data_IF_695774640239
#
_entry.id   IF_695774640239
#
_cell.length_a   1.000
_cell.length_b   1.000
_cell.length_c   1.000
_cell.angle_alpha   90.00
_cell.angle_beta   90.00
_cell.angle_gamma   90.00
#
_symmetry.space_group_name_H-M   'P 1'
#
loop_
_entity.id
_entity.type
_entity.pdbx_description
1 polymer ?
#
# COMPACT_ATOMS: atom_id res chain seq x y z
N UNK A 1 16.21 1.92 -36.13
CA UNK A 1 16.96 1.79 -35.15
C UNK A 1 15.26 1.21 -33.80
N UNK A 2 15.81 -0.24 -33.22
CA UNK A 2 14.60 -0.96 -32.77
C UNK A 2 14.17 -0.21 -31.55
N UNK A 3 13.56 0.09 -31.41
CA UNK A 3 12.80 0.65 -30.05
C UNK A 3 12.46 -0.14 -28.82
N UNK A 4 13.54 -0.90 -28.72
CA UNK A 4 13.33 -2.11 -27.16
C UNK A 4 12.36 -1.30 -26.33
N UNK A 5 10.82 -1.25 -26.54
CA UNK A 5 10.01 -1.48 -25.49
C UNK A 5 10.74 -2.02 -24.17
N UNK A 6 11.26 -1.95 -23.21
CA UNK A 6 11.86 -2.17 -22.26
C UNK A 6 10.67 -2.60 -21.26
N UNK A 7 10.27 -4.01 -21.25
CA UNK A 7 9.15 -4.22 -20.21
C UNK A 7 9.35 -3.87 -18.68
N UNK A 8 8.57 -3.27 -18.14
CA UNK A 8 8.83 -2.74 -16.93
C UNK A 8 9.40 -3.96 -15.88
N UNK A 9 10.24 -3.70 -15.24
CA UNK A 9 10.63 -4.90 -14.13
C UNK A 9 9.98 -5.10 -12.91
N UNK A 10 9.62 -5.86 -12.74
CA UNK A 10 8.74 -6.31 -11.54
C UNK A 10 9.42 -7.22 -10.49
N UNK A 11 9.69 -6.46 -9.32
CA UNK A 11 10.22 -6.85 -8.09
C UNK A 11 9.47 -6.90 -6.88
N UNK A 12 9.27 -8.24 -6.75
CA UNK A 12 8.65 -8.48 -5.37
C UNK A 12 9.58 -9.23 -4.01
N UNK A 13 8.99 -8.12 -3.27
CA UNK A 13 9.97 -8.28 -1.70
C UNK A 13 9.18 -8.81 -0.62
N UNK A 14 9.77 -10.53 -0.40
CA UNK A 14 9.14 -11.40 0.38
C UNK A 14 9.43 -11.38 1.72
N UNK A 15 9.20 -12.04 2.26
CA UNK A 15 9.76 -13.15 3.69
C UNK A 15 8.42 -12.86 5.31
N UNK A 16 8.90 -13.30 6.57
CA UNK A 16 7.94 -13.73 7.33
C UNK A 16 6.88 -12.03 7.67
N UNK A 17 6.34 -11.79 8.25
CA UNK A 17 5.55 -11.15 9.10
C UNK A 17 6.63 -10.10 9.72
N UNK A 18 6.62 -8.90 9.84
CA UNK A 18 7.60 -8.52 11.01
C UNK A 18 9.15 -8.40 10.69
N UNK A 19 9.70 -9.10 9.79
CA UNK A 19 11.03 -8.95 9.17
C UNK A 19 11.26 -7.62 8.81
N UNK A 20 10.19 -6.50 8.40
CA UNK A 20 10.78 -5.16 8.48
C UNK A 20 11.38 -4.94 6.60
N UNK A 21 10.16 -5.22 6.33
CA UNK A 21 9.97 -5.01 4.50
C UNK A 21 9.63 -3.47 4.74
N UNK A 22 7.96 -2.99 4.77
CA UNK A 22 7.52 -1.56 5.03
C UNK A 22 8.88 -0.63 5.73
N UNK A 23 9.61 -0.90 6.82
CA UNK A 23 10.50 -0.37 7.23
C UNK A 23 11.74 -0.24 6.13
N UNK A 24 11.98 -0.89 5.49
CA UNK A 24 12.96 -0.77 4.06
C UNK A 24 12.33 0.50 3.36
N UNK A 25 11.20 0.05 2.67
CA UNK A 25 10.78 1.26 1.84
C UNK A 25 10.65 2.47 2.30
N UNK A 26 10.09 2.42 3.64
CA UNK A 26 10.33 4.16 4.14
C UNK A 26 11.41 4.39 4.17
N UNK A 27 12.68 3.29 4.49
CA UNK A 27 13.94 4.37 4.43
C UNK A 27 14.12 4.33 3.38
N UNK A 28 14.40 3.50 2.09
CA UNK A 28 14.49 3.88 0.58
C UNK A 28 13.90 5.33 0.32
N UNK A 29 12.55 5.55 0.41
CA UNK A 29 12.12 6.93 0.11
C UNK A 29 12.84 8.33 0.67
N UNK A 30 12.79 7.67 2.22
CA UNK A 30 13.24 8.76 3.58
C UNK A 30 14.96 9.49 2.71
N UNK A 31 15.87 8.09 2.22
CA UNK A 31 17.14 8.82 1.27
C UNK A 31 17.23 9.28 0.05
N UNK A 32 15.60 9.57 -0.17
CA UNK A 32 15.82 9.97 -1.58
C UNK A 32 15.59 8.71 -2.93
N UNK A 33 15.95 7.98 -2.47
CA UNK A 33 15.95 6.59 -4.05
C UNK A 33 15.30 7.05 -3.90
N UNK A 34 14.00 7.06 -4.25
CA UNK A 34 12.38 7.02 -4.44
C UNK A 34 12.11 8.41 -4.91
N UNK A 35 12.67 9.53 -5.28
CA UNK A 35 11.87 10.66 -5.50
C UNK A 35 11.14 10.82 -6.86
N UNK A 36 10.93 9.58 -7.49
CA UNK A 36 9.90 9.46 -8.31
C UNK A 36 9.29 8.65 -8.48
N UNK A 37 9.02 8.09 -7.14
CA UNK A 37 7.86 6.88 -7.07
C UNK A 37 6.54 7.20 -6.56
N UNK A 38 5.74 7.00 -7.37
CA UNK A 38 4.10 6.64 -6.33
C UNK A 38 3.97 5.04 -5.71
N UNK A 39 2.78 5.46 -5.50
CA UNK A 39 1.62 3.80 -4.94
C UNK A 39 1.54 4.53 -2.95
N UNK A 40 1.69 3.63 -2.36
CA UNK A 40 1.34 3.23 -0.97
C UNK A 40 2.01 2.61 -0.48
N UNK A 41 2.29 2.32 0.80
CA UNK A 41 1.92 1.11 2.10
C UNK A 41 1.61 1.58 3.33
N UNK A 42 1.00 -0.43 3.40
CA UNK A 42 0.11 -0.04 4.86
C UNK A 42 0.56 0.11 5.91
N UNK A 43 -0.16 0.31 6.98
CA UNK A 43 0.04 0.39 8.45
C UNK A 43 -0.59 0.16 9.36
N UNK A 44 -0.10 -0.83 10.22
CA UNK A 44 -1.17 -1.52 11.50
C UNK A 44 -1.86 -0.50 12.22
N UNK A 45 -3.09 -0.73 12.50
CA UNK A 45 -3.88 0.30 13.67
C UNK A 45 -4.02 -0.78 14.52
N UNK A 46 -2.93 0.15 15.95
CA UNK A 46 -3.10 -0.44 17.23
C UNK A 46 -3.89 0.22 17.94
N UNK A 47 -4.66 -0.62 18.94
CA UNK A 47 -5.28 0.00 20.34
C UNK A 47 -4.65 -0.81 21.75
N UNK A 48 -3.78 -0.48 22.07
CA UNK A 48 -2.93 -1.23 23.04
C UNK A 48 -1.49 -1.95 22.26
N UNK A 49 -1.34 -3.13 22.98
CA UNK A 49 -1.27 -3.92 22.39
C UNK A 49 -1.61 -5.25 20.77
N UNK A 50 -2.88 -4.79 20.82
CA UNK A 50 -3.96 -5.58 19.75
C UNK A 50 -3.90 -4.58 18.57
N UNK A 51 -4.07 -5.39 17.62
CA UNK A 51 -4.10 -5.06 15.94
C UNK A 51 -5.68 -4.68 15.97
N UNK A 52 -6.14 -3.70 15.35
CA UNK A 52 -7.80 -3.42 15.39
C UNK A 52 -7.90 -2.71 13.88
N UNK A 53 -6.78 -2.68 13.03
CA UNK A 53 -7.49 -2.37 11.50
C UNK A 53 -6.11 -2.45 10.70
N UNK A 54 -6.20 -1.64 9.72
CA UNK A 54 -5.10 -1.71 8.73
C UNK A 54 -5.26 -0.23 7.83
N UNK A 55 -4.10 0.85 7.51
CA UNK A 55 -4.60 2.08 6.84
C UNK A 55 -3.66 1.84 5.55
N UNK A 56 -3.91 2.64 4.95
CA UNK A 56 -3.10 3.04 3.37
C UNK A 56 -2.58 4.45 4.02
N UNK A 57 -1.52 4.50 3.38
CA UNK A 57 -0.64 5.74 3.12
C UNK A 57 -0.05 5.72 1.84
N UNK A 58 -0.05 7.02 1.11
CA UNK A 58 0.42 7.30 -0.34
C UNK A 58 2.49 7.60 0.55
N UNK A 59 3.07 7.27 -0.36
CA UNK A 59 4.31 7.28 -0.68
C UNK A 59 5.42 8.88 0.01
N UNK A 60 4.30 9.95 -0.08
CA UNK A 60 4.72 11.01 0.15
C UNK A 60 3.80 11.17 1.92
N UNK A 61 3.20 10.41 2.21
CA UNK A 61 2.33 10.46 3.43
C UNK A 61 1.16 11.51 3.30
N UNK A 62 0.98 12.57 1.82
CA UNK A 62 0.06 13.41 2.04
C UNK A 62 -1.44 12.90 2.08
N UNK A 63 -1.42 11.40 1.34
CA UNK A 63 -2.97 11.09 1.44
C UNK A 63 -3.17 9.76 2.40
N UNK A 64 -4.16 9.40 3.45
CA UNK A 64 -4.01 8.31 4.40
C UNK A 64 -6.29 7.72 4.47
N UNK A 65 -5.73 6.48 4.08
CA UNK A 65 -7.20 5.83 4.21
C UNK A 65 -7.14 4.66 5.07
N UNK A 66 -8.72 4.14 6.06
CA UNK A 66 -8.64 3.12 6.43
C UNK A 66 -9.08 2.12 5.89
N UNK A 67 -8.13 0.93 5.24
CA UNK A 67 -8.48 -0.02 4.54
C UNK A 67 -9.03 -1.16 5.17
N UNK A 68 -9.51 -1.40 6.39
CA UNK A 68 -9.83 -2.52 7.31
C UNK A 68 -9.68 -2.54 8.71
N UNK A 69 -11.22 -2.38 9.08
CA UNK A 69 -11.24 -1.95 11.06
C UNK A 69 -12.16 -3.28 11.64
N UNK A 70 -11.70 -3.76 12.56
CA UNK A 70 -12.20 -4.85 13.40
C UNK A 70 -13.99 -3.96 13.09
N UNK A 71 -14.42 -2.94 13.32
CA UNK A 71 -15.45 -2.32 13.65
C UNK A 71 -16.29 -1.91 12.42
N UNK A 72 -15.70 -2.32 11.21
CA UNK A 72 -16.55 -1.92 10.63
C UNK A 72 -17.33 -3.07 9.92
N UNK A 73 -18.67 -2.27 9.27
CA UNK A 73 -20.00 -3.79 8.85
C UNK A 73 -19.71 -3.45 7.60
N UNK A 74 -18.90 -4.38 6.81
CA UNK A 74 -18.62 -4.53 6.01
C UNK A 74 -19.18 -6.06 5.34
N UNK A 75 -19.75 -6.37 3.74
CA UNK A 75 -19.86 -7.30 3.27
C UNK A 75 -18.22 -8.22 2.88
N UNK A 76 -18.01 -7.33 2.85
CA UNK A 76 -15.88 -7.70 2.78
C UNK A 76 -15.52 -7.96 3.50
N UNK A 77 -14.65 -8.92 3.86
CA UNK A 77 -14.33 -9.16 5.00
C UNK A 77 -13.03 -10.06 4.87
N UNK A 78 -11.80 -9.93 5.85
CA UNK A 78 -10.70 -11.12 5.93
C UNK A 78 -9.88 -11.12 7.46
N UNK A 79 -10.64 -12.46 7.55
CA UNK A 79 -10.53 -12.94 8.79
C UNK A 79 -11.78 -11.81 9.90
N UNK A 80 -11.35 -11.06 10.64
CA UNK A 80 -11.76 -10.46 12.04
C UNK A 80 -12.46 -8.51 11.14
N UNK A 81 -11.89 -8.47 9.75
CA UNK A 81 -11.65 -6.92 10.09
C UNK A 81 -12.82 -7.10 8.80
N UNK A 82 -13.68 -6.01 8.78
CA UNK A 82 -14.18 -5.57 7.76
C UNK A 82 -13.43 -4.73 6.85
N UNK A 83 -13.28 -4.98 5.57
CA UNK A 83 -12.78 -4.25 4.34
C UNK A 83 -13.71 -3.08 3.89
N UNK A 84 -12.98 -1.50 3.73
CA UNK A 84 -13.73 -0.56 3.43
C UNK A 84 -13.10 -0.93 1.83
N UNK A 85 -13.87 -1.18 0.77
CA UNK A 85 -13.41 -1.46 -0.79
C UNK A 85 -13.67 0.02 -1.76
N UNK A 86 -14.13 0.84 -1.02
CA UNK A 86 -14.83 2.21 -1.73
C UNK A 86 -13.88 3.14 -0.72
N UNK A 87 -13.64 3.33 0.37
CA UNK A 87 -12.11 3.67 0.43
C UNK A 87 -11.02 3.64 0.09
N UNK A 88 -10.86 2.17 -0.47
CA UNK A 88 -9.71 1.95 -0.90
C UNK A 88 -9.32 2.94 -2.26
N UNK A 89 -10.71 2.35 -3.38
CA UNK A 89 -11.27 2.96 -4.74
C UNK A 89 -10.64 4.66 -4.72
N UNK A 90 -11.72 5.09 -3.98
CA UNK A 90 -11.40 6.62 -3.23
C UNK A 90 -9.64 6.75 -3.09
N UNK A 91 -8.74 6.22 -2.54
CA UNK A 91 -7.57 6.35 -1.64
C UNK A 91 -6.70 5.82 -3.23
N UNK A 92 -7.08 4.84 -3.77
CA UNK A 92 -6.53 4.67 -5.57
C UNK A 92 -6.56 6.31 -6.29
N UNK A 93 -7.96 6.80 -6.47
CA UNK A 93 -8.25 8.19 -7.36
C UNK A 93 -7.52 9.34 -6.23
N UNK A 94 -7.02 9.46 -5.25
CA UNK A 94 -6.40 10.30 -4.78
C UNK A 94 -5.19 10.56 -5.28
N UNK A 95 -4.18 9.20 -4.98
CA UNK A 95 -2.76 8.98 -5.37
C UNK A 95 -2.77 8.62 -6.74
N UNK A 96 -3.84 8.52 -7.69
CA UNK A 96 -3.69 8.66 -9.37
C UNK A 96 -2.42 9.42 -10.08
N UNK A 97 -2.56 10.77 -9.51
CA UNK A 97 -1.06 11.98 -9.82
C UNK A 97 0.02 11.72 -9.69
N UNK A 98 0.30 11.03 -8.33
CA UNK A 98 1.47 10.28 -7.97
C UNK A 98 2.09 8.98 -9.36
N UNK A 99 1.45 8.40 -9.48
CA UNK A 99 0.97 6.83 -10.01
C UNK A 99 1.71 7.45 -11.43
N UNK A 100 0.70 8.50 -12.03
CA UNK A 100 0.70 8.33 -13.47
C UNK A 100 1.79 9.34 -13.93
N UNK A 101 3.05 10.05 -13.41
CA UNK A 101 4.18 10.58 -13.09
C UNK A 101 5.23 9.78 -12.60
N UNK A 102 5.38 8.68 -12.13
CA UNK A 102 6.14 7.51 -11.31
C UNK A 102 6.79 6.93 -12.24
N UNK A 103 8.28 6.95 -12.16
CA UNK A 103 9.20 5.55 -12.89
C UNK A 103 9.32 4.59 -11.79
N UNK A 104 8.47 4.63 -10.72
CA UNK A 104 8.63 3.42 -9.86
C UNK A 104 7.20 3.50 -9.41
N UNK A 105 6.25 2.00 -9.17
CA UNK A 105 5.40 1.97 -8.56
C UNK A 105 5.65 1.00 -7.28
N UNK A 106 5.68 1.36 -5.79
CA UNK A 106 5.72 0.96 -4.86
C UNK A 106 4.01 0.36 -4.24
N UNK A 107 3.88 -0.75 -3.93
CA UNK A 107 2.54 -1.61 -3.28
C UNK A 107 3.11 -2.13 -2.17
N UNK A 108 2.96 -1.71 -0.70
CA UNK A 108 3.24 -2.62 0.32
C UNK A 108 2.18 -3.84 0.24
N UNK A 109 2.29 -4.99 1.23
CA UNK A 109 1.21 -5.67 1.72
C UNK A 109 0.58 -6.30 0.33
N UNK A 110 0.88 -6.91 -0.52
CA UNK A 110 0.02 -7.80 -1.58
C UNK A 110 -0.30 -9.17 -1.00
N UNK A 111 -1.14 -9.22 -0.14
CA UNK A 111 -1.97 -9.76 0.54
C UNK A 111 -3.15 -10.34 0.63
N UNK A 112 -4.03 -11.06 1.36
CA UNK A 112 -5.83 -11.92 1.34
C UNK A 112 -6.91 -10.32 1.01
N UNK A 113 -6.12 -8.64 2.02
CA UNK A 113 -6.98 -8.22 1.95
C UNK A 113 -7.41 -6.99 0.55
N UNK A 114 -6.47 -7.40 -0.02
CA UNK A 114 -6.11 -6.51 -1.32
C UNK A 114 -6.29 -7.42 -2.38
N UNK A 115 -7.00 -8.93 -2.69
CA UNK A 115 -7.05 -9.40 -3.32
C UNK A 115 -8.50 -9.68 -3.31
N UNK A 116 -9.13 -9.23 -3.05
CA UNK A 116 -11.11 -9.16 -2.86
C UNK A 116 -11.43 -8.42 -3.35
N UNK A 117 -10.83 -7.30 -4.31
CA UNK A 117 -11.57 -6.54 -5.23
C UNK A 117 -11.46 -7.26 -6.55
#
# INVERSE_FOLDING_TARGET
MVNYNKMPVRILITGAPGTGKTTLIKRLIKKGLFNEAGGFYTEEIRKAQTRVGFKLVSLDGSFQAVLAHRDFSSPFRVGRYGVDLQGFEHFLDEISPSLDNAKMVVIDEIGKMECLS
#
